data_IF_576358044775
#
_entry.id   IF_576358044775
#
_cell.length_a   1.000
_cell.length_b   1.000
_cell.length_c   1.000
_cell.angle_alpha   90.00
_cell.angle_beta   90.00
_cell.angle_gamma   90.00
#
_symmetry.space_group_name_H-M   'P 1'
#
loop_
_entity.id
_entity.type
_entity.pdbx_description
1 polymer ?
#
# COMPACT_ATOMS: atom_id res chain seq x y z
N UNK A 1 -7.17 -13.19 -12.51
CA UNK A 1 -7.05 -11.37 -11.94
C UNK A 1 -6.96 -11.41 -10.44
N UNK A 2 -5.69 -11.10 -9.72
CA UNK A 2 -5.16 -11.29 -7.94
C UNK A 2 -5.97 -10.22 -7.50
N UNK A 3 -7.09 -10.22 -6.82
CA UNK A 3 -7.63 -9.99 -5.33
C UNK A 3 -6.81 -9.64 -4.84
N UNK A 4 -5.91 -8.64 -4.89
CA UNK A 4 -5.15 -7.56 -3.90
C UNK A 4 -5.57 -7.21 -2.65
N UNK A 5 -5.94 -8.13 -1.80
CA UNK A 5 -6.58 -8.07 -0.39
C UNK A 5 -5.21 -6.95 0.25
N UNK A 6 -5.99 -5.96 1.01
CA UNK A 6 -5.35 -4.68 1.67
C UNK A 6 -5.04 -5.99 3.04
N UNK A 7 -3.80 -6.01 3.53
CA UNK A 7 -3.18 -6.86 5.02
C UNK A 7 -4.60 -6.34 5.93
N UNK A 8 -4.98 -7.12 6.75
CA UNK A 8 -6.18 -6.15 7.47
C UNK A 8 -5.40 -5.52 8.89
N UNK A 9 -4.06 -5.57 9.08
CA UNK A 9 -3.51 -4.60 10.10
C UNK A 9 -2.79 -3.45 9.43
N UNK A 10 -2.82 -3.13 7.87
CA UNK A 10 -2.95 -1.80 6.91
C UNK A 10 -4.49 -1.29 7.10
N UNK A 11 -5.64 -2.03 7.18
CA UNK A 11 -7.08 -1.50 7.32
C UNK A 11 -7.50 -1.35 8.63
N UNK A 12 -6.86 -1.65 9.94
CA UNK A 12 -7.07 -1.62 10.77
C UNK A 12 -6.45 0.06 11.18
N UNK A 13 -4.85 -0.17 11.04
CA UNK A 13 -4.28 0.74 11.13
C UNK A 13 -4.33 2.10 10.90
N UNK A 14 -4.86 2.48 9.64
CA UNK A 14 -4.98 3.88 8.41
C UNK A 14 -6.45 3.95 8.39
N UNK A 15 -7.58 2.54 8.50
CA UNK A 15 -8.93 3.19 7.99
C UNK A 15 -9.00 3.04 6.96
N UNK A 16 -8.11 2.12 6.01
CA UNK A 16 -8.09 2.61 4.24
C UNK A 16 -9.38 1.44 3.76
N UNK A 17 -9.37 1.98 2.15
CA UNK A 17 -10.64 0.98 1.51
C UNK A 17 -9.52 0.89 0.45
N UNK A 18 -8.54 1.45 0.06
CA UNK A 18 -7.75 1.43 -1.24
C UNK A 18 -6.05 1.19 -0.48
N UNK A 19 -5.27 0.53 -1.40
CA UNK A 19 -3.93 0.57 -1.04
C UNK A 19 -3.40 0.29 -2.43
N UNK A 20 -2.28 1.79 -2.70
CA UNK A 20 -1.65 1.07 -3.80
C UNK A 20 0.07 0.82 -3.77
N UNK A 21 0.45 0.36 -4.20
CA UNK A 21 2.07 0.08 -4.50
C UNK A 21 2.52 1.27 -5.87
N UNK A 22 3.94 1.85 -5.02
CA UNK A 22 4.66 2.26 -5.98
C UNK A 22 6.08 1.40 -6.33
N UNK A 23 6.43 1.31 -7.57
CA UNK A 23 7.86 0.56 -7.10
C UNK A 23 9.11 1.88 -7.13
N UNK A 24 9.74 1.42 -6.55
CA UNK A 24 11.20 3.11 -6.29
C UNK A 24 12.46 1.88 -7.00
N UNK A 25 13.48 2.93 -6.94
CA UNK A 25 14.63 2.40 -7.38
C UNK A 25 14.95 1.50 -6.38
N UNK A 26 16.36 0.76 -6.50
CA UNK A 26 17.02 -0.36 -5.48
C UNK A 26 15.92 -1.23 -3.93
N UNK A 27 14.69 -1.34 -5.29
CA UNK A 27 14.04 -2.71 -4.60
C UNK A 27 12.77 -2.26 -3.75
N UNK A 28 12.97 -1.30 -3.42
CA UNK A 28 12.04 -0.42 -2.58
C UNK A 28 10.55 -0.29 -3.26
N UNK A 29 9.67 -0.19 -2.58
CA UNK A 29 7.38 -0.19 -2.63
C UNK A 29 7.46 1.29 -1.48
N UNK A 30 6.88 1.94 -2.26
CA UNK A 30 5.88 2.96 -1.55
C UNK A 30 4.30 2.52 -1.16
N UNK A 31 3.84 2.12 0.00
CA UNK A 31 2.26 2.31 0.14
C UNK A 31 1.45 3.53 0.04
N UNK A 32 0.58 3.68 -0.57
CA UNK A 32 -0.26 4.67 -0.78
C UNK A 32 -1.67 4.94 -0.70
N UNK A 33 -2.40 5.58 -0.58
CA UNK A 33 -4.03 5.47 -0.44
C UNK A 33 -4.01 7.02 -1.06
N UNK A 34 -5.52 6.76 -1.86
CA UNK A 34 -6.23 8.14 -2.64
C UNK A 34 -7.44 8.21 -1.80
N UNK A 35 -7.48 9.15 -0.96
CA UNK A 35 -8.74 9.60 -0.54
C UNK A 35 -9.13 10.96 -1.73
N UNK A 36 -10.85 10.70 -2.42
CA UNK A 36 -10.98 11.81 -3.13
C UNK A 36 -12.19 12.04 -2.30
N UNK A 37 -12.93 13.04 -2.17
CA UNK A 37 -14.17 13.61 -1.63
C UNK A 37 -14.54 14.80 -2.89
N UNK A 38 -15.99 14.64 -3.17
CA UNK A 38 -17.01 15.67 -4.00
C UNK A 38 -16.20 17.04 -3.63
N UNK A 39 -16.00 17.77 -5.01
CA UNK A 39 -15.99 19.26 -4.24
C UNK A 39 -14.87 19.47 -3.51
N UNK A 40 -13.78 18.20 -3.03
CA UNK A 40 -11.98 18.36 -2.87
C UNK A 40 -11.56 17.85 -3.77
N UNK A 41 -10.04 18.66 -3.60
CA UNK A 41 -8.92 18.04 -4.10
C UNK A 41 -8.31 16.55 -3.67
N UNK A 42 -8.13 15.50 -5.01
CA UNK A 42 -7.56 14.21 -4.19
C UNK A 42 -6.58 14.83 -3.46
N UNK A 43 -6.15 13.43 -2.40
CA UNK A 43 -5.27 13.86 -1.44
C UNK A 43 -4.75 12.03 -1.47
N UNK A 44 -3.44 12.19 -2.27
CA UNK A 44 -2.51 11.24 -1.40
C UNK A 44 -1.47 11.46 -0.34
N UNK A 45 -1.61 10.10 0.21
CA UNK A 45 -1.05 9.77 1.46
C UNK A 45 -0.28 8.49 1.58
N UNK A 46 1.47 8.28 1.46
CA UNK A 46 2.02 7.54 1.99
C UNK A 46 2.24 7.09 3.10
N UNK A 47 1.73 6.05 3.16
CA UNK A 47 2.12 5.44 4.24
C UNK A 47 2.93 4.94 4.62
N UNK A 48 3.55 3.96 4.30
CA UNK A 48 4.86 3.07 4.05
C UNK A 48 5.80 3.59 3.06
N UNK A 49 6.97 3.13 3.54
CA UNK A 49 8.18 2.78 2.54
C UNK A 49 9.17 1.98 2.89
N UNK A 50 9.39 1.03 2.21
CA UNK A 50 9.51 -0.30 2.20
C UNK A 50 10.64 -1.43 1.68
N UNK A 51 11.60 -2.07 1.80
CA UNK A 51 12.33 -2.59 1.46
C UNK A 51 11.12 -3.90 0.88
N UNK A 52 11.32 -4.62 -0.83
CA UNK A 52 10.87 -5.94 -1.48
C UNK A 52 10.93 -6.91 -0.37
N UNK A 53 11.65 -6.98 0.50
CA UNK A 53 11.79 -8.46 1.87
C UNK A 53 10.63 -7.91 2.33
N UNK A 54 10.38 -6.76 2.99
CA UNK A 54 9.79 -6.18 4.14
C UNK A 54 7.82 -6.20 3.33
N UNK A 55 8.02 -5.91 2.39
CA UNK A 55 6.77 -5.35 1.70
C UNK A 55 6.38 -7.24 1.45
N UNK A 56 7.10 -8.07 1.07
CA UNK A 56 6.52 -9.31 1.03
C UNK A 56 6.15 -10.12 1.86
N UNK A 57 7.17 -9.54 3.43
CA UNK A 57 6.89 -10.69 4.32
C UNK A 57 5.16 -9.59 4.76
N UNK A 58 4.77 -8.46 4.71
CA UNK A 58 3.88 -8.04 5.10
C UNK A 58 2.30 -8.34 4.32
N UNK A 59 2.83 -8.89 2.68
CA UNK A 59 1.87 -9.26 2.76
C UNK A 59 1.79 -10.61 2.54
N UNK A 60 2.45 -11.64 3.39
CA UNK A 60 2.49 -12.98 3.10
C UNK A 60 2.98 -14.25 2.07
N UNK A 61 3.56 -13.23 0.96
CA UNK A 61 4.51 -13.48 0.10
C UNK A 61 5.65 -14.22 0.55
N UNK A 62 5.74 -15.91 -0.21
CA UNK A 62 7.34 -16.45 -0.01
C UNK A 62 7.88 -16.11 -0.76
N UNK A 63 9.36 -15.67 -0.19
CA UNK A 63 10.19 -15.17 -1.32
C UNK A 63 10.50 -16.67 -1.96
N UNK A 64 10.46 -16.28 -3.33
CA UNK A 64 10.57 -17.13 -4.44
C UNK A 64 12.15 -17.50 -5.21
#
# INVERSE_FOLDING_TARGET
>A
THKSLIPIALKRKYGINNLWRLELPGGWRALYTIASKPAEKPKISILRVMSHNDYDRLFGYSPS
#
